data_IF_573243544001
#
_entry.id   IF_573243544001
#
_cell.length_a   1.000
_cell.length_b   1.000
_cell.length_c   1.000
_cell.angle_alpha   90.00
_cell.angle_beta   90.00
_cell.angle_gamma   90.00
#
_symmetry.space_group_name_H-M   'P 1'
#
loop_
_entity.id
_entity.type
_entity.pdbx_description
1 polymer ?
#
# COMPACT_ATOMS: atom_id res chain seq x y z
N UNK A 1 15.42 19.55 -19.75
CA UNK A 1 14.64 19.43 -18.96
C UNK A 1 14.68 18.36 -17.39
N UNK A 2 14.37 19.38 -16.61
CA UNK A 2 14.86 19.39 -15.27
C UNK A 2 13.61 18.61 -14.34
N UNK A 3 14.30 17.37 -14.22
CA UNK A 3 13.41 16.40 -13.20
C UNK A 3 13.46 16.55 -12.12
N UNK A 4 11.87 16.12 -11.95
CA UNK A 4 10.96 16.73 -10.57
C UNK A 4 11.99 16.39 -9.05
N UNK A 5 12.91 17.14 -8.57
CA UNK A 5 13.88 16.16 -6.98
C UNK A 5 12.57 15.80 -6.34
N UNK A 6 13.07 14.59 -5.25
CA UNK A 6 12.16 14.72 -4.18
C UNK A 6 12.30 15.52 -2.93
N UNK A 7 11.87 15.74 -1.94
CA UNK A 7 12.33 16.92 -0.80
C UNK A 7 13.34 16.52 -0.26
N UNK A 8 13.63 15.63 0.16
CA UNK A 8 14.70 14.67 0.65
C UNK A 8 16.05 15.03 -0.18
N UNK A 9 15.96 14.31 -1.71
CA UNK A 9 16.82 14.77 -2.52
C UNK A 9 16.83 16.00 -3.63
N UNK A 10 16.97 17.12 -3.67
CA UNK A 10 16.45 18.11 -3.91
C UNK A 10 17.75 18.14 -5.23
N UNK A 11 19.01 17.51 -5.35
CA UNK A 11 19.66 17.43 -6.22
C UNK A 11 19.79 15.91 -7.01
N UNK A 12 19.15 14.94 -6.75
CA UNK A 12 18.87 13.95 -7.48
C UNK A 12 19.92 13.01 -7.57
N UNK A 13 20.24 12.51 -6.68
CA UNK A 13 21.90 11.72 -6.65
C UNK A 13 21.55 10.45 -6.38
N UNK A 14 20.29 10.40 -5.52
CA UNK A 14 19.63 8.53 -5.38
C UNK A 14 18.56 8.49 -6.56
N UNK A 15 18.73 8.22 -7.48
CA UNK A 15 18.25 7.50 -9.12
C UNK A 15 17.75 6.45 -8.69
N UNK A 16 18.11 5.28 -8.02
CA UNK A 16 17.30 4.24 -8.10
C UNK A 16 16.25 3.93 -6.98
N UNK A 17 16.84 4.75 -5.71
CA UNK A 17 15.54 5.22 -4.67
C UNK A 17 14.66 6.04 -5.26
N UNK A 18 15.20 6.87 -5.92
CA UNK A 18 13.48 7.20 -6.99
C UNK A 18 12.61 6.28 -7.46
N UNK A 19 13.24 5.45 -8.73
CA UNK A 19 12.78 4.40 -8.80
C UNK A 19 11.95 3.68 -8.20
N UNK A 20 12.42 3.10 -6.56
CA UNK A 20 11.69 2.45 -5.62
C UNK A 20 10.23 3.33 -5.47
N UNK A 21 10.63 4.83 -5.51
CA UNK A 21 9.42 5.73 -4.76
C UNK A 21 8.43 6.06 -5.53
N UNK A 22 8.77 5.96 -7.32
CA UNK A 22 7.82 5.90 -8.28
C UNK A 22 7.00 4.57 -8.40
N UNK A 23 7.88 3.28 -7.81
CA UNK A 23 6.89 2.36 -8.22
C UNK A 23 5.72 2.31 -7.13
N UNK A 24 6.66 2.85 -5.68
CA UNK A 24 5.33 2.94 -4.75
C UNK A 24 4.21 3.99 -4.60
N UNK A 25 4.26 4.84 -5.41
CA UNK A 25 3.52 5.67 -5.80
C UNK A 25 2.89 4.99 -6.80
N UNK A 26 3.20 4.27 -7.64
CA UNK A 26 2.00 3.87 -9.19
C UNK A 26 1.49 2.91 -7.89
N UNK A 27 2.22 2.11 -6.56
CA UNK A 27 1.22 1.08 -6.09
C UNK A 27 0.32 1.53 -5.13
N UNK A 28 0.73 3.14 -4.51
CA UNK A 28 -0.85 3.88 -3.60
C UNK A 28 -1.68 4.15 -5.08
N UNK A 29 -1.21 4.71 -5.71
CA UNK A 29 -2.11 5.03 -6.97
C UNK A 29 -3.12 3.99 -8.05
N UNK A 30 -2.92 2.48 -7.66
CA UNK A 30 -3.45 1.39 -7.90
C UNK A 30 -5.01 1.43 -7.84
N UNK A 31 -5.95 1.35 -9.49
CA UNK A 31 -6.97 1.48 -9.09
C UNK A 31 -8.08 0.19 -9.02
N UNK A 32 -6.89 -0.99 -8.33
CA UNK A 32 -7.84 -2.41 -8.72
C UNK A 32 -5.97 -2.81 -7.75
N UNK A 33 -6.70 -4.40 -6.73
CA UNK A 33 -5.43 -5.39 -6.41
C UNK A 33 -5.01 -6.19 -7.59
N UNK A 34 -5.38 -6.24 -8.80
CA UNK A 34 -5.27 -6.87 -9.65
C UNK A 34 -3.36 -6.13 -10.21
N UNK A 35 -4.01 -4.27 -10.35
CA UNK A 35 -3.02 -3.71 -10.64
C UNK A 35 -2.11 -3.53 -9.67
N UNK A 36 -1.83 -3.29 -8.55
CA UNK A 36 -1.28 -3.39 -7.30
C UNK A 36 -0.45 -4.85 -7.10
N UNK A 37 -1.19 -5.86 -7.33
CA UNK A 37 -0.54 -7.11 -7.84
C UNK A 37 0.61 -7.91 -8.82
N UNK A 38 0.45 -6.98 -9.90
CA UNK A 38 1.52 -6.82 -11.23
C UNK A 38 2.74 -5.93 -10.74
N UNK A 39 2.29 -4.76 -9.88
CA UNK A 39 3.10 -3.99 -9.48
C UNK A 39 4.26 -4.48 -8.36
N UNK A 40 3.84 -5.08 -7.11
CA UNK A 40 4.30 -6.52 -6.18
C UNK A 40 4.91 -7.03 -6.85
N UNK A 41 4.59 -7.87 -7.94
CA UNK A 41 4.93 -8.72 -8.88
C UNK A 41 6.29 -8.44 -9.58
N UNK A 42 6.64 -7.19 -9.70
CA UNK A 42 8.28 -6.33 -10.39
C UNK A 42 9.19 -6.49 -9.14
N UNK A 43 8.73 -6.49 -7.86
CA UNK A 43 9.55 -6.70 -7.01
C UNK A 43 9.95 -8.11 -6.20
N UNK A 44 8.90 -9.23 -6.52
CA UNK A 44 8.65 -10.21 -5.85
C UNK A 44 8.99 -11.69 -7.09
N UNK A 45 9.57 -10.74 -8.48
CA UNK A 45 9.68 -11.80 -9.27
C UNK A 45 10.89 -12.44 -9.16
N UNK A 46 11.19 -13.83 -8.84
CA UNK A 46 12.61 -14.33 -8.70
C UNK A 46 13.51 -14.52 -9.10
N UNK A 47 13.69 -14.01 -10.55
CA UNK A 47 14.81 -14.02 -11.67
C UNK A 47 15.05 -13.05 -11.66
N UNK A 48 14.66 -11.96 -11.95
CA UNK A 48 14.36 -10.62 -12.66
C UNK A 48 13.96 -9.32 -11.56
N UNK A 49 12.94 -10.11 -10.94
CA UNK A 49 12.39 -8.67 -9.83
C UNK A 49 13.16 -8.17 -9.06
N UNK A 50 13.30 -7.37 -8.36
CA UNK A 50 14.22 -5.85 -7.73
C UNK A 50 14.98 -6.58 -6.58
N UNK A 51 14.35 -7.76 -5.76
CA UNK A 51 14.74 -8.22 -4.50
C UNK A 51 16.10 -9.05 -5.19
N UNK A 52 15.65 -9.70 -6.11
CA UNK A 52 17.00 -10.24 -6.94
C UNK A 52 18.41 -9.86 -7.12
N UNK A 53 18.01 -8.69 -8.31
CA UNK A 53 18.43 -7.76 -8.98
C UNK A 53 19.63 -7.05 -7.17
N UNK A 54 18.82 -6.87 -6.53
CA UNK A 54 19.06 -6.10 -5.03
C UNK A 54 20.37 -7.48 -4.36
N UNK A 55 19.90 -8.61 -4.16
CA UNK A 55 20.81 -9.30 -3.55
C UNK A 55 22.26 -9.78 -4.76
N UNK A 56 22.05 -9.68 -5.73
CA UNK A 56 22.87 -9.97 -6.63
C UNK A 56 24.00 -8.62 -6.27
N UNK A 57 23.35 -7.64 -6.46
CA UNK A 57 23.98 -6.45 -6.06
C UNK A 57 24.80 -6.22 -4.61
N UNK A 58 24.15 -6.88 -3.64
CA UNK A 58 25.43 -7.07 -2.87
C UNK A 58 26.12 -8.45 -2.74
N UNK A 59 26.14 -9.77 -3.40
CA UNK A 59 26.90 -10.44 -3.77
C UNK A 59 28.49 -9.93 -4.63
N UNK A 60 27.92 -8.54 -5.23
CA UNK A 60 29.04 -7.82 -6.12
C UNK A 60 29.69 -7.35 -5.21
N UNK A 61 29.10 -6.29 -4.05
CA UNK A 61 30.14 -6.01 -3.09
C UNK A 61 30.35 -6.81 -2.00
N UNK A 62 30.22 -7.85 -1.92
CA UNK A 62 31.03 -8.61 -0.72
C UNK A 62 32.21 -8.81 -1.89
N UNK A 63 32.27 -9.37 -3.19
CA UNK A 63 33.75 -9.46 -3.52
C UNK A 63 34.54 -8.76 -4.06
N UNK A 64 34.12 -7.05 -4.35
CA UNK A 64 34.42 -5.95 -4.21
C UNK A 64 35.35 -5.27 -2.61
N UNK A 65 34.77 -5.96 -1.93
CA UNK A 65 35.12 -5.64 -0.44
C UNK A 65 36.43 -6.75 0.01
N UNK A 66 35.87 -7.93 -0.46
CA UNK A 66 36.94 -8.96 0.19
C UNK A 66 38.02 -9.34 -0.62
N UNK A 67 37.99 -8.24 -1.67
CA UNK A 67 39.54 -7.54 -2.70
C UNK A 67 40.21 -6.80 -2.26
N UNK A 68 39.86 -6.16 -1.01
CA UNK A 68 40.84 -5.33 -0.25
C UNK A 68 42.17 -6.27 0.84
N UNK A 69 41.76 -7.41 0.54
CA UNK A 69 42.53 -8.40 1.62
C UNK A 69 42.98 -7.82 2.67
N UNK A 70 42.23 -7.07 3.41
CA UNK A 70 42.45 -6.75 5.11
C UNK A 70 41.06 -7.53 5.60
N UNK A 71 41.38 -7.48 6.94
CA UNK A 71 40.67 -8.42 8.04
C UNK A 71 39.31 -7.79 8.33
N UNK A 72 39.44 -6.54 8.36
CA UNK A 72 37.98 -5.31 7.76
C UNK A 72 37.11 -5.55 6.47
N UNK A 73 37.82 -5.83 5.10
CA UNK A 73 37.12 -6.03 4.11
C UNK A 73 36.67 -7.63 4.32
N UNK A 74 37.64 -8.53 4.60
CA UNK A 74 36.34 -10.36 4.75
C UNK A 74 35.33 -9.79 5.59
N UNK A 75 35.55 -9.46 6.87
CA UNK A 75 34.44 -9.11 8.10
C UNK A 75 33.00 -8.27 6.87
N UNK A 76 33.14 -7.06 6.44
CA UNK A 76 32.84 -6.53 5.08
C UNK A 76 32.13 -7.48 4.53
N UNK A 77 32.87 -8.47 3.58
CA UNK A 77 32.00 -9.37 2.81
C UNK A 77 31.00 -10.31 3.35
N UNK A 78 31.41 -10.59 4.57
CA UNK A 78 30.51 -11.23 5.64
C UNK A 78 29.20 -10.47 5.69
N UNK A 79 29.60 -9.34 6.10
CA UNK A 79 27.81 -8.36 6.02
C UNK A 79 26.95 -8.74 4.87
N UNK A 80 27.88 -8.25 3.58
CA UNK A 80 27.23 -8.37 2.30
C UNK A 80 26.85 -9.56 1.51
N UNK A 81 27.43 -10.66 2.47
CA UNK A 81 26.85 -11.93 1.45
C UNK A 81 25.35 -12.54 2.30
N UNK A 82 25.42 -11.99 4.09
CA UNK A 82 24.44 -11.92 4.67
C UNK A 82 23.34 -11.46 4.51
N UNK A 83 23.35 -9.83 4.33
CA UNK A 83 22.45 -9.29 3.55
C UNK A 83 21.77 -9.91 2.34
N UNK A 84 22.46 -10.62 1.12
CA UNK A 84 22.16 -10.67 -0.13
C UNK A 84 21.22 -12.29 0.53
N UNK A 85 21.69 -12.93 1.46
CA UNK A 85 20.67 -14.18 1.63
C UNK A 85 19.81 -13.69 2.31
N UNK A 86 19.82 -12.73 3.02
CA UNK A 86 18.15 -12.08 3.41
C UNK A 86 16.92 -11.66 2.49
N UNK A 87 17.59 -11.13 1.96
CA UNK A 87 16.98 -9.90 0.88
C UNK A 87 16.40 -11.70 -0.08
N UNK A 88 17.03 -12.40 -0.84
CA UNK A 88 16.30 -13.65 -1.32
C UNK A 88 15.68 -14.27 -0.65
N UNK A 89 15.79 -13.99 1.17
CA UNK A 89 14.79 -15.02 1.81
C UNK A 89 13.41 -14.26 2.04
N UNK A 90 13.54 -13.08 1.98
CA UNK A 90 12.35 -12.31 2.07
C UNK A 90 11.42 -12.34 0.58
N UNK A 91 12.17 -12.42 -0.32
CA UNK A 91 11.46 -13.14 -1.62
C UNK A 91 10.36 -14.28 -1.15
N UNK A 92 11.49 -14.93 -0.93
CA UNK A 92 10.78 -16.70 -0.51
C UNK A 92 9.70 -16.21 0.45
N UNK A 93 9.84 -15.78 1.87
CA UNK A 93 9.12 -15.24 2.84
C UNK A 93 7.44 -14.76 1.94
N UNK A 94 7.80 -13.94 0.83
CA UNK A 94 6.59 -13.21 0.21
C UNK A 94 5.74 -13.65 -0.93
N UNK A 95 6.28 -14.68 -1.25
CA UNK A 95 6.29 -15.74 -2.58
C UNK A 95 4.58 -15.81 -2.94
N UNK A 96 3.48 -15.63 -1.68
CA UNK A 96 2.64 -15.45 -2.02
C UNK A 96 2.00 -14.64 -1.97
N UNK A 97 2.29 -13.19 -1.77
CA UNK A 97 2.10 -11.94 -1.63
C UNK A 97 1.42 -11.93 -2.93
N UNK A 98 1.57 -12.22 -4.18
CA UNK A 98 0.48 -11.71 -5.46
C UNK A 98 -0.60 -12.17 -5.53
N UNK A 99 -0.53 -13.72 -4.91
CA UNK A 99 -1.62 -14.84 -5.40
C UNK A 99 -2.76 -13.80 -4.06
N UNK A 100 -2.13 -13.80 -3.18
CA UNK A 100 -2.97 -13.12 -2.16
C UNK A 100 -3.59 -11.99 -2.23
N UNK A 101 -2.73 -11.09 -2.55
CA UNK A 101 -3.02 -9.81 -3.33
C UNK A 101 -4.56 -9.66 -4.32
N UNK A 102 -3.95 -10.71 -5.43
CA UNK A 102 -5.20 -10.76 -6.48
C UNK A 102 -6.64 -11.91 -5.59
N UNK A 103 -6.56 -12.52 -4.73
CA UNK A 103 -7.45 -13.25 -3.76
C UNK A 103 -8.40 -11.78 -3.11
N UNK A 104 -8.16 -10.76 -3.32
CA UNK A 104 -9.10 -9.49 -2.29
C UNK A 104 -9.90 -9.33 -2.86
N UNK A 105 -10.42 -9.34 -4.16
CA UNK A 105 -11.43 -8.76 -4.91
C UNK A 105 -11.14 -7.54 -5.60
N UNK A 106 -12.86 -7.05 -5.69
CA UNK A 106 -12.57 -5.51 -6.34
C UNK A 106 -12.77 -4.60 -4.44
N UNK A 107 -11.65 -3.48 -5.01
CA UNK A 107 -11.83 -2.59 -4.06
C UNK A 107 -13.29 -2.31 -3.89
N UNK A 108 -13.22 -2.09 -2.22
CA UNK A 108 -14.51 -1.63 -1.84
C UNK A 108 -14.55 -0.38 -2.11
N UNK A 109 -15.70 0.69 -3.36
CA UNK A 109 -15.70 1.54 -3.51
C UNK A 109 -16.75 2.30 -2.04
N UNK A 110 -15.86 2.98 -1.47
CA UNK A 110 -16.97 3.83 -0.72
C UNK A 110 -17.30 4.85 -1.53
N UNK A 111 -18.55 4.41 -1.58
CA UNK A 111 -19.58 5.68 -2.31
C UNK A 111 -19.50 6.71 -1.29
N UNK A 112 -19.55 8.41 -2.17
CA UNK A 112 -19.58 9.11 -1.56
C UNK A 112 -20.65 9.62 -1.02
N UNK A 113 -22.12 9.04 -1.44
CA UNK A 113 -23.00 9.17 -0.61
C UNK A 113 -22.96 8.78 1.36
N UNK A 114 -22.25 7.82 1.28
CA UNK A 114 -22.12 7.34 2.68
C UNK A 114 -21.38 8.62 4.02
N UNK A 115 -20.74 9.57 3.10
CA UNK A 115 -19.78 10.82 4.02
C UNK A 115 -20.98 11.94 3.85
N UNK A 116 -21.81 11.74 3.12
CA UNK A 116 -23.05 13.16 2.61
C UNK A 116 -23.85 12.44 3.66
N UNK A 117 -24.10 11.52 4.50
CA UNK A 117 -25.16 11.38 5.09
C UNK A 117 -24.97 11.69 6.79
N UNK A 118 -23.77 11.32 6.79
CA UNK A 118 -23.61 12.20 8.28
C UNK A 118 -23.18 13.52 8.34
N UNK A 119 -23.20 14.55 7.56
CA UNK A 119 -22.85 15.67 7.77
C UNK A 119 -23.87 17.18 7.30
N UNK A 120 -25.13 16.23 7.04
CA UNK A 120 -26.32 17.40 6.68
C UNK A 120 -27.06 17.28 7.79
N UNK A 121 -27.24 18.33 9.00
CA UNK A 121 -28.80 18.22 9.62
C UNK A 121 -29.36 18.32 9.02
N UNK A 122 -30.79 17.55 8.70
CA UNK A 122 -32.23 17.47 7.76
C UNK A 122 -32.76 18.66 7.96
N UNK A 123 -32.33 19.86 6.80
CA UNK A 123 -33.29 21.35 6.65
C UNK A 123 -34.11 20.69 6.13
N UNK A 124 -35.42 20.87 6.92
CA UNK A 124 -36.82 20.74 7.06
C UNK A 124 -36.94 22.26 6.02
N UNK A 125 -37.28 21.83 4.64
CA UNK A 125 -38.24 23.15 3.55
C UNK A 125 -39.40 23.09 4.99
N UNK A 126 -39.56 24.81 4.81
CA UNK A 126 -40.76 25.35 6.03
C UNK A 126 -42.00 25.59 4.75
N UNK A 127 -42.89 24.16 5.06
CA UNK A 127 -44.06 24.54 4.15
C UNK A 127 -44.77 23.41 4.28
N UNK A 128 -44.78 21.70 4.59
CA UNK A 128 -45.29 20.67 4.53
C UNK A 128 -46.49 20.75 5.99
N UNK A 129 -47.68 20.82 6.04
CA UNK A 129 -47.95 20.38 6.90
C UNK A 129 -47.94 19.08 7.54
N UNK A 130 -47.83 19.37 8.96
CA UNK A 130 -47.82 17.55 9.65
C UNK A 130 -49.11 16.72 9.32
N UNK A 131 -48.86 15.28 8.87
CA UNK A 131 -49.55 14.22 9.48
C UNK A 131 -50.55 14.48 10.83
N UNK A 132 -51.81 14.48 10.52
CA UNK A 132 -52.42 14.91 11.92
C UNK A 132 -52.47 12.87 12.94
N UNK A 133 -52.23 13.34 13.89
CA UNK A 133 -52.04 12.38 14.68
C UNK A 133 -53.51 11.80 14.93
N UNK A 134 -54.05 10.22 14.95
CA UNK A 134 -55.42 10.07 15.49
C UNK A 134 -55.76 10.50 17.08
N UNK A 135 -57.28 10.77 16.77
CA UNK A 135 -57.63 11.51 18.78
C UNK A 135 -57.66 9.71 19.15
N UNK A 136 -56.83 9.67 20.87
CA UNK A 136 -57.21 9.00 21.37
C UNK A 136 -58.42 9.14 22.67
N UNK A 137 -59.03 8.52 22.85
CA UNK A 137 -60.20 8.15 23.82
C UNK A 137 -61.71 8.97 23.60
N UNK A 138 -62.47 8.66 24.20
CA UNK A 138 -62.62 8.01 25.80
C UNK A 138 -63.22 6.62 26.46
N UNK A 139 -62.77 5.90 27.25
CA UNK A 139 -63.22 4.99 27.82
C UNK A 139 -64.77 5.13 29.35
N UNK A 140 -65.41 4.98 28.86
CA UNK A 140 -66.33 4.47 30.18
C UNK A 140 -67.28 3.27 29.67
N UNK A 141 -68.05 2.47 30.32
CA UNK A 141 -67.86 2.25 31.83
C UNK A 141 -68.99 0.70 31.48
N UNK A 142 -69.06 -0.16 32.16
CA UNK A 142 -69.66 -1.43 32.76
C UNK A 142 -70.86 -1.44 33.55
N UNK A 143 -71.73 -2.27 33.13
CA UNK A 143 -73.03 -2.57 34.39
C UNK A 143 -74.52 -1.78 33.63
N UNK A 144 -75.39 -2.87 33.81
CA UNK A 144 -75.69 -3.95 34.42
C UNK A 144 -76.99 -4.46 34.00
#
# INVERSE_FOLDING_TARGET
MTQPSTPTDPAGHYVYGRHVLDLTDRLNAAGSYEEAAQLVDHVLEPTDGLLERLAEFFEAAAEQARASETDDGFDLSYDFQDAAATVRALGEDLHVAVDRMQALGPPRHHSPQETVAGHYPAHRPPGLPAPAAPPTGPSCGRAR
#
